data_IF_961790423776
#
_entry.id   IF_961790423776
#
_cell.length_a   1.000
_cell.length_b   1.000
_cell.length_c   1.000
_cell.angle_alpha   90.00
_cell.angle_beta   90.00
_cell.angle_gamma   90.00
#
_symmetry.space_group_name_H-M   'P 1'
#
loop_
_entity.id
_entity.type
_entity.pdbx_description
1 polymer ?
#
# COMPACT_ATOMS: atom_id res chain seq x y z
N UNK A 1 45.32 48.02 31.85
CA UNK A 1 45.71 47.73 30.34
C UNK A 1 44.47 45.93 30.46
N UNK A 2 43.45 46.18 30.42
CA UNK A 2 42.92 44.60 30.19
C UNK A 2 43.47 43.76 29.39
N UNK A 3 43.39 42.44 29.74
CA UNK A 3 44.34 41.42 28.71
C UNK A 3 42.31 40.51 28.28
N UNK A 4 42.66 40.65 26.92
CA UNK A 4 41.51 40.17 26.41
C UNK A 4 41.55 38.30 26.39
N UNK A 5 40.35 37.68 26.88
CA UNK A 5 40.19 36.45 27.05
C UNK A 5 39.69 36.48 25.63
N UNK A 6 39.91 35.17 24.99
CA UNK A 6 39.37 34.50 23.51
C UNK A 6 38.29 33.39 24.09
N UNK A 7 37.49 33.98 23.45
CA UNK A 7 36.20 32.54 24.24
C UNK A 7 37.04 31.16 22.97
N UNK A 8 37.09 29.90 23.78
CA UNK A 8 37.11 28.79 22.58
C UNK A 8 36.09 28.50 21.77
N UNK A 9 35.92 28.47 20.54
CA UNK A 9 35.14 28.06 19.95
C UNK A 9 34.59 26.85 20.08
N UNK A 10 33.63 26.76 20.01
CA UNK A 10 32.83 25.08 19.98
C UNK A 10 32.50 24.74 18.88
N UNK A 11 33.13 24.03 18.44
CA UNK A 11 33.56 23.25 16.94
C UNK A 11 31.73 22.48 17.06
N UNK A 12 30.75 22.86 16.18
CA UNK A 12 29.63 22.40 16.21
C UNK A 12 30.09 21.29 15.01
N UNK A 13 30.04 20.07 15.51
CA UNK A 13 30.01 18.46 15.14
C UNK A 13 28.40 18.80 14.51
N UNK A 14 28.31 18.78 13.05
CA UNK A 14 26.76 18.68 12.34
C UNK A 14 27.23 17.53 12.25
N UNK A 15 26.00 16.70 12.77
CA UNK A 15 25.77 14.71 12.75
C UNK A 15 24.67 15.33 10.91
N UNK A 16 24.86 14.02 9.86
CA UNK A 16 24.22 13.79 8.84
C UNK A 16 22.79 13.84 9.28
N UNK A 17 21.99 14.74 8.72
CA UNK A 17 20.77 14.42 8.55
C UNK A 17 20.19 13.65 8.09
N UNK A 18 20.11 12.30 7.95
CA UNK A 18 19.62 10.99 7.54
C UNK A 18 17.82 11.51 7.59
N UNK A 19 17.18 11.34 6.59
CA UNK A 19 15.67 11.28 6.77
C UNK A 19 14.73 11.11 8.05
N UNK A 20 15.53 10.32 8.78
CA UNK A 20 15.16 9.20 10.30
C UNK A 20 14.69 10.46 11.14
N UNK A 21 13.91 10.52 11.41
CA UNK A 21 13.33 11.07 13.04
C UNK A 21 12.28 10.34 13.59
N UNK A 22 12.83 9.09 13.93
CA UNK A 22 11.53 8.43 14.94
C UNK A 22 10.70 8.79 15.56
N UNK A 23 9.80 9.47 16.01
CA UNK A 23 9.12 9.57 17.16
C UNK A 23 8.89 8.63 17.97
N UNK A 24 9.21 9.21 19.16
CA UNK A 24 9.64 8.12 20.21
C UNK A 24 7.81 7.37 20.41
N UNK A 25 7.47 6.62 19.51
CA UNK A 25 6.16 6.16 19.38
C UNK A 25 4.99 5.45 20.93
N UNK A 26 4.62 6.35 21.58
CA UNK A 26 4.24 5.80 22.66
C UNK A 26 2.99 5.10 22.44
N UNK A 27 2.86 3.96 22.46
CA UNK A 27 1.83 2.92 22.59
C UNK A 27 2.91 1.92 23.34
N UNK A 28 2.13 1.03 24.97
CA UNK A 28 2.61 -0.17 24.82
C UNK A 28 2.35 -1.66 24.34
N UNK A 29 2.96 -2.17 23.35
CA UNK A 29 2.59 -2.94 22.69
C UNK A 29 2.52 -4.12 23.75
N UNK A 30 1.47 -4.99 23.52
CA UNK A 30 1.47 -5.61 24.37
C UNK A 30 2.49 -7.14 24.09
N UNK A 31 3.31 -7.28 22.91
CA UNK A 31 3.35 -7.81 21.90
C UNK A 31 5.19 -8.41 22.39
N UNK A 32 5.65 -9.49 22.78
CA UNK A 32 6.80 -9.35 23.18
C UNK A 32 7.74 -9.44 22.23
N UNK A 33 8.25 -8.71 21.70
CA UNK A 33 8.96 -8.41 20.01
C UNK A 33 10.83 -9.03 20.89
N UNK A 34 10.86 -9.68 19.38
CA UNK A 34 12.44 -10.53 19.75
C UNK A 34 12.79 -11.24 17.77
N UNK A 35 13.60 -11.31 17.86
CA UNK A 35 14.14 -12.06 16.69
C UNK A 35 14.68 -13.35 16.45
N UNK A 36 13.86 -13.72 15.37
CA UNK A 36 13.55 -15.50 15.55
C UNK A 36 14.23 -16.17 14.03
N UNK A 37 15.09 -14.86 13.17
CA UNK A 37 15.68 -14.89 11.92
C UNK A 37 17.11 -14.76 12.55
N UNK A 38 17.98 -16.17 12.30
CA UNK A 38 19.41 -15.49 12.02
C UNK A 38 20.09 -15.89 10.77
N UNK A 39 19.83 -16.48 9.68
CA UNK A 39 20.12 -15.96 8.27
C UNK A 39 18.80 -16.67 7.89
N UNK A 40 18.11 -16.13 7.05
CA UNK A 40 17.40 -16.23 6.03
C UNK A 40 17.29 -17.32 4.91
N UNK A 41 19.16 -17.66 4.23
CA UNK A 41 19.06 -18.57 3.67
C UNK A 41 19.18 -20.09 4.41
N UNK A 42 18.56 -19.98 5.24
CA UNK A 42 18.34 -21.77 5.94
C UNK A 42 16.66 -21.58 6.10
N UNK A 43 16.23 -20.62 5.75
CA UNK A 43 14.84 -20.58 5.63
C UNK A 43 14.21 -21.48 4.47
N UNK A 44 13.11 -22.11 4.42
CA UNK A 44 11.68 -22.51 3.33
C UNK A 44 11.02 -21.68 3.49
N UNK A 45 10.51 -20.70 2.14
CA UNK A 45 9.69 -20.02 2.24
C UNK A 45 8.25 -20.43 1.33
N UNK A 46 7.22 -20.71 1.93
CA UNK A 46 5.87 -20.78 1.53
C UNK A 46 5.28 -19.28 1.30
N UNK A 47 5.21 -19.18 0.04
CA UNK A 47 4.16 -17.88 0.07
C UNK A 47 2.61 -18.22 -0.38
N UNK A 48 1.88 -17.49 0.56
CA UNK A 48 0.59 -17.57 0.64
C UNK A 48 -0.35 -16.20 0.40
N UNK A 49 -1.21 -16.63 -0.85
CA UNK A 49 -2.26 -15.66 -1.25
C UNK A 49 -3.58 -16.18 -0.08
N UNK A 50 -3.21 -15.06 0.71
CA UNK A 50 -4.75 -15.49 2.14
C UNK A 50 -5.59 -15.85 1.67
N UNK A 51 -6.65 -15.41 0.38
CA UNK A 51 -7.97 -15.59 0.34
C UNK A 51 -8.11 -16.85 -0.67
N UNK A 52 -6.93 -17.42 -1.03
CA UNK A 52 -7.35 -18.75 -1.93
C UNK A 52 -6.57 -20.03 -1.21
N UNK A 53 -5.93 -19.67 0.30
CA UNK A 53 -5.65 -21.10 1.11
C UNK A 53 -6.59 -21.67 1.82
N UNK A 54 -7.03 -21.09 2.67
CA UNK A 54 -8.46 -21.60 3.56
C UNK A 54 -8.75 -20.95 4.05
N UNK A 55 -10.08 -21.05 3.82
CA UNK A 55 -11.71 -20.42 4.64
C UNK A 55 -11.35 -20.48 6.01
N UNK A 56 -11.65 -20.34 7.12
CA UNK A 56 -11.33 -20.84 8.78
C UNK A 56 -12.67 -20.47 9.43
N UNK A 57 -12.48 -18.81 8.97
CA UNK A 57 -13.97 -18.16 9.44
C UNK A 57 -14.82 -17.23 8.71
N UNK A 58 -15.86 -18.15 8.60
CA UNK A 58 -17.12 -17.34 7.75
C UNK A 58 -17.53 -16.19 8.22
N UNK A 59 -17.76 -16.02 9.22
CA UNK A 59 -18.14 -14.89 10.39
C UNK A 59 -17.20 -13.62 9.33
N UNK A 60 -16.39 -13.83 8.67
CA UNK A 60 -15.78 -12.67 7.83
C UNK A 60 -15.96 -12.60 6.21
N UNK A 61 -16.59 -13.56 5.73
CA UNK A 61 -17.01 -13.64 4.36
C UNK A 61 -18.32 -13.11 3.45
N UNK A 62 -18.35 -11.57 4.22
CA UNK A 62 -19.34 -10.78 3.18
C UNK A 62 -18.58 -10.13 1.51
N UNK A 63 -19.38 -10.69 0.77
CA UNK A 63 -19.27 -10.35 -0.64
C UNK A 63 -18.83 -11.64 -1.33
N UNK A 64 -17.92 -12.76 -0.23
CA UNK A 64 -17.79 -13.66 -1.25
C UNK A 64 -18.52 -14.08 -1.98
N UNK A 65 -17.78 -14.62 -3.19
CA UNK A 65 -18.12 -15.21 -4.65
C UNK A 65 -16.51 -16.54 -4.61
N UNK A 66 -17.15 -18.07 -4.05
CA UNK A 66 -16.21 -19.12 -4.87
C UNK A 66 -16.14 -19.51 -6.28
N UNK A 67 -17.34 -18.84 -7.02
CA UNK A 67 -17.03 -19.56 -8.30
C UNK A 67 -16.57 -18.25 -9.54
N UNK A 68 -16.00 -16.86 -9.03
CA UNK A 68 -15.53 -15.84 -9.11
C UNK A 68 -14.22 -16.04 -9.18
N UNK A 69 -13.18 -15.66 -9.98
CA UNK A 69 -11.95 -15.78 -9.54
C UNK A 69 -11.44 -14.19 -9.54
N UNK A 70 -12.35 -13.09 -9.89
CA UNK A 70 -12.23 -11.95 -9.50
C UNK A 70 -12.39 -11.78 -8.27
N UNK A 71 -13.63 -12.21 -7.63
CA UNK A 71 -13.84 -12.04 -5.98
C UNK A 71 -12.97 -12.34 -5.13
N UNK A 72 -13.34 -11.98 -3.62
CA UNK A 72 -13.28 -12.39 -2.57
C UNK A 72 -13.51 -14.17 -2.30
N UNK A 73 -12.81 -15.06 -2.60
CA UNK A 73 -12.98 -16.61 -2.04
C UNK A 73 -12.90 -16.98 -0.43
N UNK A 74 -12.64 -16.06 0.47
CA UNK A 74 -13.15 -16.33 2.03
C UNK A 74 -12.03 -16.94 2.52
N UNK A 75 -10.95 -17.03 1.76
CA UNK A 75 -9.31 -17.49 2.59
C UNK A 75 -8.92 -16.27 3.42
N UNK A 76 -8.56 -16.87 4.80
CA UNK A 76 -8.00 -15.98 6.07
C UNK A 76 -7.09 -16.48 7.04
N UNK A 77 -6.99 -15.42 7.92
CA UNK A 77 -5.96 -16.36 8.69
C UNK A 77 -5.79 -17.38 9.84
N UNK A 78 -7.51 -17.41 9.85
CA UNK A 78 -7.96 -18.65 10.81
C UNK A 78 -7.76 -19.58 9.96
N UNK A 79 -7.95 -19.70 8.61
CA UNK A 79 -7.63 -20.81 7.85
C UNK A 79 -6.35 -21.19 7.48
N UNK A 80 -5.08 -20.31 7.56
CA UNK A 80 -3.74 -20.75 7.92
C UNK A 80 -3.24 -21.46 9.24
N UNK A 81 -3.82 -20.75 9.93
CA UNK A 81 -3.69 -20.82 11.65
C UNK A 81 -4.07 -22.41 11.57
N UNK A 82 -5.45 -22.76 11.01
CA UNK A 82 -5.89 -24.18 11.05
C UNK A 82 -4.87 -25.29 10.33
N UNK A 83 -4.05 -24.74 9.66
CA UNK A 83 -3.25 -25.76 8.69
C UNK A 83 -1.70 -25.78 8.75
N UNK A 84 -1.44 -25.03 10.04
CA UNK A 84 -0.18 -25.07 10.58
C UNK A 84 0.72 -26.42 10.66
N UNK A 85 -0.21 -27.48 11.49
CA UNK A 85 0.30 -28.83 11.01
C UNK A 85 0.73 -29.68 9.59
N UNK A 86 0.09 -29.02 8.31
CA UNK A 86 0.27 -29.45 6.86
C UNK A 86 1.54 -28.79 6.86
N UNK A 87 1.46 -27.39 7.39
CA UNK A 87 2.38 -26.54 6.52
C UNK A 87 3.84 -26.99 7.24
N UNK A 88 4.03 -27.29 8.48
CA UNK A 88 5.22 -28.06 9.23
C UNK A 88 5.46 -29.66 8.88
N UNK A 89 4.49 -30.54 8.45
CA UNK A 89 4.97 -31.84 7.73
C UNK A 89 5.54 -31.26 6.51
N UNK A 90 5.32 -30.16 5.88
CA UNK A 90 5.90 -29.80 4.20
C UNK A 90 7.35 -29.17 4.95
N UNK A 91 7.35 -28.99 5.94
CA UNK A 91 9.37 -28.60 5.59
C UNK A 91 9.03 -27.02 5.62
N UNK A 92 8.07 -26.39 5.80
CA UNK A 92 8.03 -25.11 5.95
C UNK A 92 8.98 -24.50 7.00
N UNK A 93 9.06 -23.49 6.98
CA UNK A 93 10.21 -22.32 8.06
C UNK A 93 9.74 -20.92 8.00
N UNK A 94 9.17 -20.57 6.95
CA UNK A 94 8.24 -19.33 6.27
C UNK A 94 7.72 -19.35 5.74
N UNK A 95 6.37 -18.37 6.18
CA UNK A 95 5.27 -17.71 5.36
C UNK A 95 5.77 -16.81 5.07
N UNK A 96 5.44 -16.60 3.85
CA UNK A 96 5.12 -15.06 3.37
C UNK A 96 3.61 -15.04 3.14
N UNK A 97 3.06 -14.03 3.37
CA UNK A 97 1.42 -13.56 3.45
C UNK A 97 1.37 -12.39 2.75
N UNK A 98 0.06 -12.37 2.23
CA UNK A 98 -0.33 -11.23 1.22
C UNK A 98 -0.40 -9.84 2.19
N UNK A 99 -0.73 -8.89 1.64
CA UNK A 99 -0.68 -7.21 2.27
C UNK A 99 -1.90 -7.47 3.01
N UNK A 100 -1.45 -7.30 4.82
CA UNK A 100 -2.27 -7.74 5.58
C UNK A 100 -3.55 -6.04 6.00
N UNK A 101 -2.64 -4.92 5.21
CA UNK A 101 -3.51 -3.36 5.04
C UNK A 101 -4.43 -3.85 5.03
N UNK A 102 -5.98 -2.91 5.23
CA UNK A 102 -7.24 -2.90 4.26
C UNK A 102 -6.91 -2.44 3.27
N UNK A 103 -7.93 -2.52 2.27
CA UNK A 103 -7.79 -2.57 0.75
C UNK A 103 -9.41 -1.61 0.29
N UNK A 104 -9.18 -1.45 -0.58
CA UNK A 104 -10.38 -1.03 -1.24
C UNK A 104 -11.09 -2.39 -1.97
N UNK A 105 -12.24 -2.27 -1.20
CA UNK A 105 -12.92 -4.15 -1.38
C UNK A 105 -13.11 -4.12 -2.93
N UNK A 106 -13.55 -3.13 -3.58
CA UNK A 106 -14.01 -3.51 -5.15
C UNK A 106 -13.57 -2.39 -5.96
N UNK A 107 -12.99 -2.83 -7.07
CA UNK A 107 -13.09 -1.44 -8.11
C UNK A 107 -12.60 -2.54 -9.66
N UNK A 108 -13.63 -1.63 -10.65
CA UNK A 108 -13.72 -2.32 -12.13
C UNK A 108 -14.33 -4.09 -12.71
N UNK A 109 -14.96 -4.57 -11.38
CA UNK A 109 -15.46 -6.03 -10.77
C UNK A 109 -14.42 -6.79 -10.58
N UNK A 110 -13.68 -5.78 -9.78
CA UNK A 110 -12.43 -7.10 -9.55
C UNK A 110 -12.37 -7.10 -7.83
N UNK A 111 -11.97 -7.28 -6.90
CA UNK A 111 -12.32 -7.49 -5.56
C UNK A 111 -10.62 -7.15 -5.38
N UNK A 112 -10.83 -6.64 -4.46
CA UNK A 112 -9.43 -6.28 -3.61
C UNK A 112 -8.54 -7.64 -2.83
N UNK A 113 -9.13 -8.79 -3.14
CA UNK A 113 -8.53 -10.14 -2.42
C UNK A 113 -7.17 -10.35 -2.68
N UNK A 114 -6.30 -9.73 -3.14
CA UNK A 114 -4.97 -9.63 -3.53
C UNK A 114 -3.95 -9.34 -2.42
N UNK A 115 -4.95 -8.07 -1.57
CA UNK A 115 -4.16 -7.16 -0.51
C UNK A 115 -3.07 -6.04 -1.02
N UNK A 116 -3.33 -5.84 -2.50
CA UNK A 116 -2.38 -4.66 -2.96
C UNK A 116 -3.21 -3.21 -3.47
N UNK A 117 -4.45 -3.17 -3.19
CA UNK A 117 -5.06 -1.97 -3.33
C UNK A 117 -5.01 -1.03 -2.03
N UNK A 118 -4.03 -0.96 -1.22
CA UNK A 118 -4.44 -0.33 0.24
C UNK A 118 -5.01 0.81 0.24
N UNK A 119 -5.70 0.78 1.31
CA UNK A 119 -6.53 2.14 1.29
C UNK A 119 -6.21 2.55 2.91
N UNK A 120 -5.74 1.71 3.85
CA UNK A 120 -5.61 2.14 4.99
C UNK A 120 -4.58 1.27 5.51
N UNK A 121 -3.32 2.01 5.86
CA UNK A 121 -2.26 1.41 6.09
C UNK A 121 -2.20 1.28 7.50
N UNK A 122 -2.76 1.83 8.15
CA UNK A 122 -3.29 1.63 10.06
C UNK A 122 -4.13 0.42 10.47
N UNK A 123 -5.02 -0.24 9.50
CA UNK A 123 -6.22 -1.56 9.74
C UNK A 123 -6.15 -2.59 9.06
N UNK A 124 -6.46 -3.55 9.68
CA UNK A 124 -6.27 -4.47 8.49
C UNK A 124 -7.53 -5.27 7.93
N UNK A 125 -7.06 -5.81 6.99
CA UNK A 125 -7.97 -6.22 6.41
C UNK A 125 -8.93 -7.08 6.53
N UNK A 126 -10.33 -7.09 6.55
CA UNK A 126 -11.17 -7.13 7.34
C UNK A 126 -11.48 -8.74 6.55
N UNK A 127 -11.33 -8.71 5.88
CA UNK A 127 -11.70 -10.17 5.20
C UNK A 127 -10.71 -11.01 5.63
N UNK A 128 -9.55 -10.84 6.28
CA UNK A 128 -8.67 -11.89 6.57
C UNK A 128 -8.66 -12.08 7.88
N UNK A 129 -9.20 -11.09 8.50
CA UNK A 129 -9.61 -10.91 9.86
C UNK A 129 -9.45 -9.90 10.41
N UNK A 130 -9.36 -10.21 12.08
CA UNK A 130 -8.96 -9.29 12.93
C UNK A 130 -7.49 -8.98 13.00
N UNK A 131 -6.72 -7.97 13.44
CA UNK A 131 -5.70 -7.88 14.30
C UNK A 131 -5.47 -8.64 15.15
N UNK A 132 -5.95 -9.31 15.92
CA UNK A 132 -6.08 -10.39 17.42
C UNK A 132 -5.40 -11.96 16.41
N UNK A 133 -6.70 -12.01 15.44
CA UNK A 133 -6.49 -13.16 14.71
C UNK A 133 -4.68 -12.85 13.78
N UNK A 134 -4.08 -12.02 13.37
CA UNK A 134 -2.97 -12.11 12.81
C UNK A 134 -2.11 -12.21 13.84
N UNK A 135 -2.52 -11.80 15.04
CA UNK A 135 -1.10 -11.80 15.98
C UNK A 135 -1.23 -12.96 16.81
N UNK A 136 -2.07 -13.55 16.47
CA UNK A 136 -2.42 -15.30 16.90
C UNK A 136 -1.86 -15.86 15.79
N UNK A 137 -2.02 -15.31 14.55
CA UNK A 137 -1.20 -16.67 13.62
C UNK A 137 0.12 -16.73 13.64
N UNK A 138 0.79 -15.15 13.80
CA UNK A 138 2.17 -14.94 13.89
C UNK A 138 2.85 -15.95 15.44
N UNK A 139 2.13 -15.57 16.51
CA UNK A 139 2.45 -16.63 17.72
C UNK A 139 2.31 -18.09 17.52
N UNK A 140 1.72 -18.64 16.71
CA UNK A 140 1.43 -20.37 16.42
C UNK A 140 2.43 -20.68 15.08
N UNK A 141 2.71 -19.65 14.40
CA UNK A 141 4.27 -20.00 13.63
C UNK A 141 5.60 -19.92 14.60
N UNK A 142 5.41 -18.75 15.00
CA UNK A 142 6.99 -19.18 16.43
C UNK A 142 6.92 -20.01 16.85
N UNK A 143 5.30 -20.59 17.72
CA UNK A 143 5.51 -21.71 18.31
C UNK A 143 6.03 -23.45 17.40
N UNK A 144 6.01 -23.00 16.35
CA UNK A 144 6.57 -23.95 15.53
C UNK A 144 7.60 -23.56 15.00
N UNK A 145 8.77 -22.76 15.78
CA UNK A 145 9.86 -21.80 14.77
C UNK A 145 10.03 -21.74 13.37
N UNK A 146 8.48 -21.27 13.07
CA UNK A 146 8.51 -20.91 11.99
C UNK A 146 8.23 -19.17 11.83
N UNK A 147 8.54 -18.84 10.80
CA UNK A 147 8.16 -17.23 10.50
C UNK A 147 7.87 -16.65 9.64
N UNK A 148 7.28 -15.75 9.82
CA UNK A 148 6.42 -14.96 8.93
C UNK A 148 6.74 -13.25 8.08
N UNK A 149 7.14 -13.42 7.62
CA UNK A 149 6.82 -12.38 6.21
C UNK A 149 5.41 -11.91 5.94
N UNK A 150 5.86 -10.79 6.00
CA UNK A 150 4.11 -9.77 5.31
C UNK A 150 4.90 -9.38 4.06
N UNK A 151 3.47 -9.13 2.98
CA UNK A 151 3.63 -8.59 1.86
C UNK A 151 3.42 -6.56 1.86
N UNK A 152 4.54 -5.73 1.68
CA UNK A 152 4.06 -4.82 2.01
C UNK A 152 4.38 -3.58 0.66
N UNK A 153 3.63 -2.37 -0.12
CA UNK A 153 3.44 -2.06 -1.30
C UNK A 153 3.61 -0.39 -0.66
N UNK A 154 5.03 -0.24 -1.04
CA UNK A 154 5.53 1.15 -1.21
C UNK A 154 5.27 2.64 -2.25
N UNK A 155 5.10 1.66 -3.33
CA UNK A 155 4.40 2.09 -4.47
C UNK A 155 3.22 2.87 -4.85
N UNK A 156 2.03 2.31 -4.19
CA UNK A 156 0.84 2.94 -4.68
C UNK A 156 -0.29 2.39 -3.61
N UNK A 157 -1.30 3.33 -3.79
CA UNK A 157 -2.28 2.61 -3.18
C UNK A 157 -3.33 2.47 -3.91
N UNK A 158 -4.39 1.68 -3.77
CA UNK A 158 -5.71 1.86 -4.46
C UNK A 158 -6.12 2.77 -5.36
N UNK A 159 -7.23 2.57 -5.87
CA UNK A 159 -7.71 3.26 -7.18
C UNK A 159 -8.59 4.78 -5.99
N UNK A 160 -7.65 5.74 -5.32
CA UNK A 160 -8.21 6.33 -4.35
C UNK A 160 -8.89 7.29 -4.89
N UNK A 161 -8.40 7.76 -6.20
CA UNK A 161 -9.16 9.06 -6.85
C UNK A 161 -9.23 9.70 -8.05
N UNK A 162 -9.58 10.17 -8.87
CA UNK A 162 -9.41 10.58 -10.19
C UNK A 162 -9.07 11.99 -10.74
N UNK A 163 -8.38 12.20 -11.70
CA UNK A 163 -8.01 13.69 -12.10
C UNK A 163 -9.21 14.17 -12.46
N UNK A 164 -9.60 15.22 -12.17
CA UNK A 164 -10.93 16.11 -12.26
C UNK A 164 -10.51 16.45 -13.36
N UNK A 165 -10.10 16.05 -14.95
CA UNK A 165 -9.56 17.24 -15.97
C UNK A 165 -10.70 18.03 -17.01
N UNK A 166 -12.00 17.99 -16.64
CA UNK A 166 -12.91 19.15 -17.00
C UNK A 166 -13.10 19.95 -16.13
N UNK A 167 -13.00 20.14 -14.88
CA UNK A 167 -13.11 20.75 -13.55
C UNK A 167 -14.73 20.81 -13.34
N UNK A 168 -15.31 19.64 -13.28
CA UNK A 168 -16.57 19.68 -12.67
C UNK A 168 -16.92 18.47 -11.94
N UNK A 169 -15.93 18.49 -11.18
CA UNK A 169 -15.74 17.26 -9.56
C UNK A 169 -15.85 16.30 -10.02
N UNK A 170 -16.25 15.68 -10.78
CA UNK A 170 -17.35 14.24 -11.02
C UNK A 170 -16.32 13.58 -12.21
N UNK A 171 -16.27 12.36 -11.90
CA UNK A 171 -15.05 11.71 -12.66
C UNK A 171 -16.05 11.23 -14.04
N UNK A 172 -15.38 11.52 -15.59
CA UNK A 172 -16.05 11.22 -16.56
C UNK A 172 -15.06 10.17 -17.49
N UNK A 173 -16.20 8.98 -18.13
CA UNK A 173 -15.54 8.24 -18.93
C UNK A 173 -15.43 8.58 -19.93
N UNK A 174 -14.91 9.23 -21.27
CA UNK A 174 -15.09 9.83 -22.37
C UNK A 174 -14.15 9.20 -23.12
N UNK A 175 -14.49 8.15 -23.96
CA UNK A 175 -13.91 7.75 -25.27
C UNK A 175 -14.00 9.02 -26.48
N UNK A 176 -13.34 9.61 -26.68
CA UNK A 176 -13.70 10.81 -27.52
C UNK A 176 -13.43 10.21 -28.39
N UNK A 177 -14.57 9.81 -29.66
CA UNK A 177 -14.09 9.90 -31.40
C UNK A 177 -14.42 11.51 -31.55
N UNK A 178 -13.71 12.09 -32.41
CA UNK A 178 -13.30 13.47 -32.23
C UNK A 178 -14.31 13.57 -33.93
N UNK A 179 -15.27 12.55 -34.50
CA UNK A 179 -15.51 12.22 -35.67
C UNK A 179 -14.70 12.18 -36.78
N UNK A 180 -13.40 12.45 -36.68
CA UNK A 180 -12.10 12.22 -37.71
C UNK A 180 -11.59 10.12 -37.33
N UNK A 181 -11.45 9.77 -38.57
CA UNK A 181 -11.10 8.57 -38.08
C UNK A 181 -9.70 8.45 -37.63
N UNK A 182 -9.59 8.72 -36.52
CA UNK A 182 -8.69 9.02 -35.43
C UNK A 182 -8.80 7.77 -34.59
N UNK A 183 -7.97 7.11 -34.51
CA UNK A 183 -7.55 5.92 -33.44
C UNK A 183 -8.57 6.25 -32.00
N UNK A 184 -9.19 5.54 -31.24
CA UNK A 184 -10.00 5.58 -29.98
C UNK A 184 -9.33 5.99 -29.29
N UNK A 185 -8.89 7.18 -28.69
CA UNK A 185 -8.18 7.29 -28.02
C UNK A 185 -8.69 7.49 -26.59
N UNK A 186 -8.01 6.37 -24.98
CA UNK A 186 -8.76 6.02 -24.10
C UNK A 186 -8.54 6.63 -23.43
N UNK A 187 -9.38 8.04 -23.10
CA UNK A 187 -8.96 9.50 -21.73
C UNK A 187 -10.14 9.07 -21.00
N UNK A 188 -9.68 8.53 -19.55
CA UNK A 188 -10.29 8.04 -19.08
C UNK A 188 -10.03 8.98 -17.32
N UNK A 189 -10.97 9.69 -16.52
CA UNK A 189 -9.82 10.57 -15.71
C UNK A 189 -9.45 9.97 -13.98
N UNK A 190 -10.39 8.33 -14.42
CA UNK A 190 -9.72 7.48 -13.61
C UNK A 190 -7.84 6.65 -13.77
N UNK A 191 -7.31 6.75 -14.87
CA UNK A 191 -6.49 6.03 -15.51
C UNK A 191 -6.06 6.90 -16.67
N UNK A 192 -6.25 7.97 -16.92
CA UNK A 192 -5.52 8.67 -17.81
C UNK A 192 -4.25 8.47 -18.45
N UNK A 193 -3.56 8.52 -19.53
CA UNK A 193 -2.35 8.62 -20.19
C UNK A 193 -0.97 8.99 -20.21
N UNK A 194 0.27 8.92 -19.44
CA UNK A 194 1.40 9.19 -18.60
C UNK A 194 1.02 11.11 -19.49
N UNK A 195 1.13 12.02 -18.92
CA UNK A 195 1.73 13.12 -19.48
C UNK A 195 2.75 13.54 -18.35
N UNK A 196 4.18 13.82 -18.64
CA UNK A 196 5.67 14.06 -18.10
C UNK A 196 5.27 15.17 -17.42
N UNK A 197 4.18 16.30 -17.84
CA UNK A 197 4.30 17.46 -17.04
C UNK A 197 3.11 17.57 -15.75
N UNK A 198 2.66 16.46 -16.01
CA UNK A 198 1.62 15.46 -14.49
C UNK A 198 0.18 15.56 -15.62
N UNK A 199 -0.77 15.53 -14.94
CA UNK A 199 -2.00 15.37 -15.86
C UNK A 199 -2.92 16.82 -15.77
N UNK A 200 -3.17 17.20 -17.05
CA UNK A 200 -3.64 18.57 -17.11
C UNK A 200 -4.89 18.84 -16.83
N UNK A 201 -6.03 19.35 -16.71
CA UNK A 201 -7.34 19.71 -17.22
C UNK A 201 -7.62 21.11 -18.15
N UNK A 202 -8.61 21.02 -18.59
CA UNK A 202 -9.29 21.76 -20.03
C UNK A 202 -10.37 22.53 -19.39
N UNK A 203 -10.20 23.33 -20.06
CA UNK A 203 -11.79 24.31 -20.11
C UNK A 203 -12.39 24.48 -21.70
N UNK A 204 -13.40 25.36 -22.04
CA UNK A 204 -13.78 26.10 -23.08
C UNK A 204 -12.65 26.88 -23.81
N UNK A 205 -12.02 26.82 -23.04
CA UNK A 205 -11.09 28.31 -23.54
C UNK A 205 -9.30 27.41 -23.79
N UNK A 206 -9.11 26.13 -23.08
CA UNK A 206 -7.74 25.39 -23.68
C UNK A 206 -7.41 25.00 -22.41
N UNK A 207 -6.02 24.92 -22.15
CA UNK A 207 -5.32 23.61 -21.18
C UNK A 207 -5.85 24.65 -19.79
N UNK A 208 -5.83 24.34 -18.94
CA UNK A 208 -6.34 25.40 -17.47
C UNK A 208 -5.53 24.58 -16.16
N UNK A 209 -3.76 24.86 -16.63
CA UNK A 209 -2.89 23.78 -15.54
C UNK A 209 -3.55 22.43 -15.06
N UNK A 210 -2.89 22.16 -14.23
CA UNK A 210 -2.63 20.52 -13.36
C UNK A 210 -4.28 20.36 -12.97
N UNK A 211 -4.61 19.06 -12.97
CA UNK A 211 -5.92 18.24 -13.20
C UNK A 211 -6.15 18.64 -11.62
N UNK A 212 -6.84 18.92 -10.95
CA UNK A 212 -7.14 18.09 -9.57
C UNK A 212 -7.39 17.30 -9.36
N UNK A 213 -6.80 16.67 -7.72
CA UNK A 213 -7.03 15.13 -8.13
C UNK A 213 -8.34 15.41 -6.74
N UNK A 214 -9.56 14.25 -7.20
CA UNK A 214 -10.40 14.86 -6.36
C UNK A 214 -10.48 12.85 -5.72
N UNK A 215 -10.24 12.92 -4.68
CA UNK A 215 -10.63 11.99 -3.59
C UNK A 215 -11.79 11.22 -4.13
N UNK A 216 -12.00 9.75 -3.83
CA UNK A 216 -13.31 9.52 -4.14
C UNK A 216 -13.78 8.98 -2.32
N UNK A 217 -15.60 9.24 -2.37
CA UNK A 217 -16.53 9.02 -1.16
C UNK A 217 -17.20 8.13 -1.76
N UNK A 218 -16.92 6.77 -1.37
CA UNK A 218 -17.99 5.39 -1.82
C UNK A 218 -17.54 4.17 -0.35
N UNK A 219 -18.26 4.79 1.04
CA UNK A 219 -17.65 3.81 2.31
C UNK A 219 -18.19 2.49 1.47
N UNK A 220 -19.33 2.22 0.97
CA UNK A 220 -19.67 0.55 0.52
C UNK A 220 -18.73 0.19 0.07
N UNK A 221 -17.49 0.48 -1.17
CA UNK A 221 -16.57 -0.35 -1.38
C UNK A 221 -15.15 0.14 -0.91
N UNK A 222 -14.97 0.81 0.30
CA UNK A 222 -13.67 1.41 1.10
C UNK A 222 -13.07 2.06 -0.02
N UNK A 223 -13.78 3.00 -0.91
CA UNK A 223 -13.56 3.96 -1.66
C UNK A 223 -13.02 5.93 -1.54
N UNK A 224 -12.43 5.64 -0.07
CA UNK A 224 -12.56 6.85 0.39
C UNK A 224 -11.18 7.02 0.61
N UNK A 225 -11.08 8.74 1.02
CA UNK A 225 -9.50 8.67 1.29
C UNK A 225 -8.53 8.17 1.66
N UNK A 226 -7.38 7.89 1.37
CA UNK A 226 -6.94 6.33 2.25
C UNK A 226 -5.68 7.21 3.22
N UNK A 227 -5.77 6.42 4.23
CA UNK A 227 -5.09 6.74 5.81
C UNK A 227 -3.72 5.73 5.91
N UNK A 228 -3.07 6.48 6.72
CA UNK A 228 -3.20 8.29 7.36
C UNK A 228 -3.21 8.89 6.71
N UNK A 229 -3.68 9.68 7.48
CA UNK A 229 -3.94 11.41 6.45
C UNK A 229 -2.94 11.69 5.64
N UNK A 230 -1.61 11.45 6.12
CA UNK A 230 -0.60 12.06 4.84
C UNK A 230 -1.15 11.31 3.00
N UNK A 231 -1.53 10.06 3.44
CA UNK A 231 -1.82 9.66 1.90
C UNK A 231 -3.21 10.08 1.56
N UNK A 232 -3.64 11.32 2.21
CA UNK A 232 -4.98 11.59 2.08
C UNK A 232 -4.73 12.92 1.47
N UNK A 233 -3.55 13.66 1.30
CA UNK A 233 -2.53 14.76 0.21
C UNK A 233 -2.39 14.79 -0.94
N UNK A 234 -3.13 14.81 -1.86
CA UNK A 234 -3.36 14.71 -3.10
C UNK A 234 -1.50 15.24 -3.42
N UNK A 235 -0.65 15.82 -2.95
CA UNK A 235 0.93 16.52 -3.17
C UNK A 235 1.53 15.60 -2.94
N UNK A 236 1.20 14.31 -2.40
CA UNK A 236 1.98 13.38 -2.15
C UNK A 236 2.18 12.01 -3.35
N UNK A 237 1.26 12.42 -4.46
CA UNK A 237 1.22 11.69 -5.77
C UNK A 237 2.13 12.10 -6.71
N UNK A 238 2.41 11.20 -7.70
CA UNK A 238 3.39 11.78 -8.56
C UNK A 238 2.40 12.62 -9.51
N UNK A 239 0.82 12.12 -9.84
CA UNK A 239 0.08 12.47 -10.62
C UNK A 239 0.42 12.94 -12.23
N UNK A 240 0.95 11.79 -12.79
CA UNK A 240 1.36 11.68 -14.26
C UNK A 240 0.51 10.91 -14.83
N UNK A 241 -0.36 10.35 -14.77
CA UNK A 241 -1.71 9.22 -15.18
C UNK A 241 -0.35 8.13 -15.85
N UNK A 242 -1.25 6.68 -16.31
CA UNK A 242 -0.76 5.39 -16.13
C UNK A 242 0.13 5.47 -16.75
N UNK A 243 1.35 4.34 -16.36
CA UNK A 243 2.38 4.07 -17.30
C UNK A 243 2.27 3.25 -18.50
N UNK A 244 1.81 3.74 -19.72
CA UNK A 244 2.04 2.87 -20.90
C UNK A 244 3.31 2.21 -21.63
N UNK A 245 4.25 2.58 -21.32
CA UNK A 245 5.81 2.38 -22.08
C UNK A 245 6.22 2.11 -20.69
N UNK A 246 6.64 0.94 -20.15
CA UNK A 246 7.92 0.23 -19.04
C UNK A 246 9.23 0.60 -19.39
N UNK A 247 9.40 0.34 -20.64
CA UNK A 247 10.75 1.08 -21.36
C UNK A 247 11.21 2.15 -20.95
N UNK A 248 10.12 3.13 -20.71
CA UNK A 248 10.32 4.63 -20.25
C UNK A 248 10.84 5.03 -19.04
N UNK A 249 12.04 5.22 -18.66
CA UNK A 249 12.59 5.49 -16.90
C UNK A 249 11.31 6.18 -16.55
N UNK A 250 10.99 7.35 -17.01
CA UNK A 250 10.59 8.37 -16.02
C UNK A 250 9.23 7.67 -15.88
N UNK A 251 8.25 7.30 -16.85
CA UNK A 251 7.22 6.87 -16.61
C UNK A 251 7.46 5.24 -15.62
N UNK A 252 8.04 4.11 -15.58
CA UNK A 252 8.24 3.15 -14.88
C UNK A 252 8.34 4.08 -13.42
N UNK A 253 8.62 5.22 -13.32
CA UNK A 253 9.28 5.71 -11.73
C UNK A 253 8.16 6.68 -11.16
N UNK A 254 7.80 6.97 -11.91
CA UNK A 254 6.40 8.17 -11.79
C UNK A 254 4.73 8.28 -12.72
N UNK A 255 4.89 7.16 -12.92
CA UNK A 255 3.30 6.51 -13.77
C UNK A 255 2.28 5.76 -12.87
N UNK A 256 1.20 6.18 -12.84
CA UNK A 256 0.32 5.04 -11.83
C UNK A 256 0.38 3.70 -12.58
N UNK A 257 0.43 3.15 -12.09
CA UNK A 257 0.51 1.13 -12.21
C UNK A 257 -1.22 0.80 -13.09
N UNK A 258 -0.70 0.61 -13.77
CA UNK A 258 -1.71 0.44 -14.59
C UNK A 258 -3.01 -0.71 -13.73
N UNK A 259 -4.49 -0.64 -14.51
CA UNK A 259 -5.42 -0.61 -13.75
C UNK A 259 -5.73 0.74 -12.43
N UNK A 260 -5.32 1.90 -12.51
CA UNK A 260 -5.96 2.74 -11.56
C UNK A 260 -5.30 3.12 -10.14
N UNK A 261 -3.83 2.42 -9.83
CA UNK A 261 -3.38 2.31 -8.68
C UNK A 261 -2.53 3.62 -8.57
N UNK A 262 -2.71 4.28 -7.72
CA UNK A 262 -1.91 6.03 -7.64
C UNK A 262 -0.54 5.87 -7.34
N UNK A 263 0.35 6.21 -7.79
CA UNK A 263 1.98 5.95 -7.40
C UNK A 263 2.29 7.14 -6.43
N UNK A 264 2.24 6.70 -5.57
CA UNK A 264 3.32 7.46 -4.19
C UNK A 264 4.19 8.25 -4.88
N UNK A 265 4.51 9.56 -4.13
CA UNK A 265 5.91 9.92 -4.63
C UNK A 265 7.01 9.77 -3.80
N UNK A 266 7.33 8.59 -3.26
CA UNK A 266 7.99 8.31 -2.43
C UNK A 266 9.87 8.80 -2.85
N UNK A 267 9.78 9.75 -3.18
CA UNK A 267 10.64 10.57 -3.42
C UNK A 267 10.99 11.64 -2.33
N UNK A 268 10.18 12.42 -1.84
CA UNK A 268 9.47 12.90 -0.80
C UNK A 268 9.83 12.20 0.68
N UNK A 269 10.66 13.10 1.75
CA UNK A 269 11.26 12.37 2.98
C UNK A 269 10.18 12.51 3.91
N UNK A 270 8.97 13.04 3.95
CA UNK A 270 7.71 12.80 4.67
C UNK A 270 6.95 11.21 4.39
N UNK A 271 6.72 11.15 3.16
CA UNK A 271 6.30 9.91 2.87
C UNK A 271 6.92 9.03 2.49
N UNK A 272 8.53 9.21 2.82
CA UNK A 272 9.74 7.61 2.90
C UNK A 272 9.26 7.19 4.74
N UNK A 273 9.27 8.38 5.93
CA UNK A 273 9.27 8.74 6.62
C UNK A 273 7.64 7.93 7.09
N UNK A 274 6.59 8.37 6.72
CA UNK A 274 5.65 7.40 6.98
C UNK A 274 5.17 6.10 6.57
N UNK A 275 5.61 5.46 5.69
CA UNK A 275 5.94 4.55 5.28
C UNK A 275 6.82 3.78 5.75
N UNK A 276 8.16 4.31 6.72
CA UNK A 276 8.88 3.13 8.11
C UNK A 276 7.78 3.23 9.04
N UNK A 277 7.50 4.60 8.98
CA UNK A 277 6.33 4.71 10.57
C UNK A 277 5.31 3.82 10.70
N UNK A 278 4.75 3.36 9.67
CA UNK A 278 2.97 2.25 9.50
C UNK A 278 4.00 0.99 9.18
N UNK A 279 4.91 0.38 8.36
CA UNK A 279 5.63 -0.89 8.74
C UNK A 279 6.53 -1.11 9.70
N UNK A 280 7.01 0.34 10.25
CA UNK A 280 7.41 -0.04 12.14
C UNK A 280 6.40 -0.72 13.10
N UNK A 281 5.24 0.24 13.25
CA UNK A 281 4.03 -0.15 14.02
C UNK A 281 3.46 -1.99 13.57
N UNK A 282 3.69 -2.22 12.18
CA UNK A 282 2.83 -3.95 12.20
C UNK A 282 4.04 -4.26 12.45
N UNK A 283 5.20 -4.54 12.29
CA UNK A 283 6.29 -5.65 13.21
C UNK A 283 5.86 -5.17 14.66
N UNK A 284 5.92 -3.50 15.43
CA UNK A 284 5.29 -3.62 16.68
C UNK A 284 4.30 -4.22 17.45
N UNK A 285 3.09 -4.47 16.25
CA UNK A 285 1.48 -4.82 16.61
C UNK A 285 1.74 -6.68 16.76
N UNK A 286 2.81 -7.10 16.02
CA UNK A 286 2.62 -8.39 15.44
C UNK A 286 4.25 -9.47 15.87
N UNK A 287 5.30 -8.72 15.76
CA UNK A 287 6.22 -9.79 15.93
C UNK A 287 6.53 -10.03 14.60
N UNK A 288 6.16 -9.30 13.75
CA UNK A 288 6.72 -9.98 12.32
C UNK A 288 8.13 -9.98 11.41
N UNK A 289 8.56 -11.39 11.38
CA UNK A 289 9.99 -11.64 11.28
C UNK A 289 10.34 -10.51 9.69
N UNK A 290 9.81 -10.36 9.22
CA UNK A 290 10.06 -9.62 7.86
C UNK A 290 9.03 -9.10 6.99
N UNK A 291 9.53 -8.21 5.83
CA UNK A 291 8.73 -7.95 5.05
C UNK A 291 9.76 -8.20 3.15
N UNK A 292 8.05 -8.36 2.40
CA UNK A 292 8.49 -8.59 1.24
C UNK A 292 7.98 -7.15 0.62
N UNK A 293 8.92 -6.19 -0.14
CA UNK A 293 8.12 -5.37 -0.64
C UNK A 293 8.38 -5.46 -2.22
#
# INVERSE_FOLDING_TARGET
MPEAEHPLAAALLLAPAGCADFRELQEQSEVELSTHVEDWRDEIIYQVLVDRFANGDVGNDYGVRYDDLARYQGGDWQGLIDHMGYLEELGVTTLWISPVVRNVDTDANVDGYHGYWAQDFGDVNPHFGSLATLQELVAEAHRRDMKVIIDIVANHVGQAFFYDMNLNGVADINLQNDGNEVPVNHYTEYDPDFDPRGIQAFTSLGEAGPAPVVFQWDPATNHVPPQPELFSDPAIYNRKGRTVNFDDPDQLLHGDFPGGLKDVNTSRCDVKQEFVEVYARWIEKTDADGYRI
#
